data_IF_398114666399
#
_entry.id   IF_398114666399
#
_cell.length_a   1.000
_cell.length_b   1.000
_cell.length_c   1.000
_cell.angle_alpha   90.00
_cell.angle_beta   90.00
_cell.angle_gamma   90.00
#
_symmetry.space_group_name_H-M   'P 1'
#
loop_
_entity.id
_entity.type
_entity.pdbx_description
1 polymer ?
#
# COMPACT_ATOMS: atom_id res chain seq x y z
N UNK A 1 5.48 94.53 -23.81
CA UNK A 1 6.15 94.57 -22.37
C UNK A 1 5.03 93.51 -22.37
N UNK A 2 5.21 91.80 -21.38
CA UNK A 2 4.58 90.99 -21.06
C UNK A 2 3.75 90.97 -19.91
N UNK A 3 2.20 90.33 -20.11
CA UNK A 3 1.25 90.40 -18.94
C UNK A 3 2.06 89.30 -18.14
N UNK A 4 2.01 88.71 -17.06
CA UNK A 4 2.28 88.08 -16.03
C UNK A 4 1.21 87.04 -15.61
N UNK A 5 1.03 85.86 -16.61
CA UNK A 5 0.03 84.62 -15.48
C UNK A 5 0.03 84.33 -14.34
N UNK A 6 -0.79 84.25 -13.39
CA UNK A 6 -0.78 83.55 -11.95
C UNK A 6 -0.95 82.30 -12.00
N UNK A 7 -0.14 80.89 -11.91
CA UNK A 7 -1.17 79.78 -12.02
C UNK A 7 -0.92 79.33 -10.80
N UNK A 8 -2.54 79.51 -10.29
CA UNK A 8 -3.05 78.67 -9.02
C UNK A 8 -2.92 77.30 -9.34
N UNK A 9 -2.13 76.91 -8.46
CA UNK A 9 -1.93 75.15 -7.80
C UNK A 9 -2.73 74.73 -6.68
N UNK A 10 -3.86 73.97 -7.20
CA UNK A 10 -5.15 73.12 -6.54
C UNK A 10 -3.75 72.39 -5.32
N UNK A 11 -3.83 71.67 -4.13
CA UNK A 11 -3.13 70.53 -3.64
C UNK A 11 -3.95 69.56 -3.75
N UNK A 12 -4.48 68.67 -4.38
CA UNK A 12 -5.16 67.50 -4.67
C UNK A 12 -5.16 66.60 -3.14
N UNK A 13 -6.04 66.81 -2.57
CA UNK A 13 -6.57 65.87 -1.40
C UNK A 13 -6.40 64.27 -1.73
N UNK A 14 -5.41 63.53 -1.19
CA UNK A 14 -5.19 62.10 -1.33
C UNK A 14 -6.68 61.82 -0.23
N UNK A 15 -7.68 61.31 -0.93
CA UNK A 15 -8.54 60.12 0.43
C UNK A 15 -7.96 59.20 0.26
N UNK A 16 -7.46 58.78 1.69
CA UNK A 16 -7.00 58.09 2.13
C UNK A 16 -8.28 56.92 2.16
N UNK A 17 -7.90 55.80 1.52
CA UNK A 17 -9.23 54.86 1.50
C UNK A 17 -8.99 54.47 3.06
N UNK A 18 -10.08 53.85 3.59
CA UNK A 18 -10.03 52.87 5.21
C UNK A 18 -9.35 51.49 4.72
N UNK A 19 -8.00 51.41 5.14
CA UNK A 19 -7.88 49.98 4.87
C UNK A 19 -8.67 49.10 5.78
N UNK A 20 -9.55 47.75 5.69
CA UNK A 20 -10.21 46.97 6.21
C UNK A 20 -8.80 46.56 6.97
N UNK A 21 -9.29 46.60 8.40
CA UNK A 21 -8.71 45.56 9.26
C UNK A 21 -9.22 43.96 8.83
N UNK A 22 -8.67 43.41 8.36
CA UNK A 22 -9.21 41.73 8.37
C UNK A 22 -8.52 41.41 9.73
N UNK A 23 -9.76 41.22 10.32
CA UNK A 23 -9.62 40.48 11.83
C UNK A 23 -8.51 39.05 11.85
N UNK A 24 -7.60 39.12 12.77
CA UNK A 24 -6.20 38.35 12.25
C UNK A 24 -6.94 36.92 13.01
N UNK A 25 -7.31 35.58 11.96
CA UNK A 25 -7.52 34.27 12.81
C UNK A 25 -6.49 33.87 14.07
N UNK A 26 -6.82 33.72 14.78
CA UNK A 26 -6.00 33.41 15.89
C UNK A 26 -6.28 31.49 16.05
N UNK A 27 -5.55 30.57 16.06
CA UNK A 27 -5.96 29.15 16.52
C UNK A 27 -5.18 29.08 18.00
N UNK A 28 -5.78 28.76 18.65
CA UNK A 28 -5.78 28.22 19.96
C UNK A 28 -5.58 26.89 19.93
N UNK A 29 -4.46 26.60 20.75
CA UNK A 29 -3.80 24.62 20.93
C UNK A 29 -4.39 24.38 22.71
N UNK A 30 -5.46 23.84 23.29
CA UNK A 30 -5.68 23.39 24.59
C UNK A 30 -4.64 22.09 24.43
N UNK A 31 -3.42 21.49 25.53
CA UNK A 31 -2.76 20.93 25.82
C UNK A 31 -3.60 19.99 26.70
N UNK A 32 -4.85 20.04 27.43
CA UNK A 32 -5.71 19.75 28.22
C UNK A 32 -6.79 18.54 27.84
N UNK A 33 -6.71 19.22 26.69
CA UNK A 33 -7.65 18.41 25.82
C UNK A 33 -7.21 16.88 24.92
N UNK A 34 -7.50 16.08 24.79
CA UNK A 34 -6.24 14.87 24.31
C UNK A 34 -7.79 14.20 23.60
N UNK A 35 -7.23 13.50 22.08
CA UNK A 35 -7.88 13.40 21.09
C UNK A 35 -7.66 11.74 20.80
N UNK A 36 -7.17 11.10 19.58
CA UNK A 36 -6.58 9.60 19.39
C UNK A 36 -5.32 9.99 19.24
N UNK A 37 -4.32 8.87 19.92
CA UNK A 37 -3.12 9.01 19.22
C UNK A 37 -2.85 8.46 17.86
N UNK A 38 -1.66 9.33 17.18
CA UNK A 38 -1.05 9.01 15.87
C UNK A 38 -0.21 8.19 16.04
N UNK A 39 -0.33 6.59 15.05
CA UNK A 39 0.41 5.50 15.58
C UNK A 39 1.96 5.73 14.68
N UNK A 40 1.42 6.88 13.13
CA UNK A 40 2.13 6.77 12.15
C UNK A 40 1.95 7.26 11.00
N UNK A 41 3.16 7.22 10.06
CA UNK A 41 2.26 7.45 8.47
C UNK A 41 2.64 6.29 8.46
N UNK A 42 1.92 5.65 6.71
CA UNK A 42 2.00 4.86 5.93
C UNK A 42 2.16 4.66 4.56
N UNK A 43 2.68 4.12 4.07
CA UNK A 43 3.39 4.38 2.03
C UNK A 43 3.08 2.99 1.87
N UNK A 44 2.71 2.85 0.70
CA UNK A 44 2.72 1.54 -0.42
C UNK A 44 4.10 1.60 -0.52
N UNK A 45 4.36 -0.23 -1.34
CA UNK A 45 5.71 -0.13 -1.51
C UNK A 45 5.92 -0.03 -3.33
N UNK A 46 4.85 0.66 -3.77
CA UNK A 46 5.33 0.60 -5.45
C UNK A 46 6.04 1.71 -5.47
N UNK A 47 7.07 1.95 -6.37
CA UNK A 47 8.21 2.91 -6.67
C UNK A 47 7.98 3.25 -8.13
N UNK A 48 8.12 1.99 -8.85
CA UNK A 48 8.07 2.62 -10.77
C UNK A 48 8.05 0.78 -10.78
N UNK A 49 7.78 0.80 -12.39
CA UNK A 49 7.59 -1.12 -12.78
C UNK A 49 9.02 -1.46 -12.36
N UNK A 50 9.58 -2.79 -12.30
CA UNK A 50 10.56 -3.63 -11.93
C UNK A 50 11.34 -3.53 -12.73
N UNK A 51 11.22 -3.66 -13.99
CA UNK A 51 12.20 -3.52 -15.26
C UNK A 51 12.77 -1.72 -15.27
N UNK A 52 12.37 -1.39 -14.87
CA UNK A 52 12.63 0.47 -15.25
C UNK A 52 14.27 0.77 -15.20
N UNK A 53 15.47 1.16 -15.81
CA UNK A 53 16.58 1.18 -15.52
C UNK A 53 17.06 2.01 -15.01
N UNK A 54 16.32 3.31 -14.22
CA UNK A 54 16.48 3.77 -13.05
C UNK A 54 15.76 3.52 -12.10
N UNK A 55 15.06 2.03 -11.84
CA UNK A 55 14.60 1.72 -10.84
C UNK A 55 15.16 1.82 -9.37
N UNK A 56 16.85 1.11 -9.56
CA UNK A 56 17.65 1.32 -8.19
C UNK A 56 17.84 2.54 -7.82
N UNK A 57 18.15 3.76 -8.69
CA UNK A 57 18.68 4.99 -7.99
C UNK A 57 17.14 5.60 -7.53
N UNK A 58 15.78 5.42 -7.83
CA UNK A 58 14.66 6.04 -7.70
C UNK A 58 14.34 5.29 -6.22
N UNK A 59 14.25 3.96 -6.15
CA UNK A 59 14.38 3.10 -4.77
C UNK A 59 15.04 3.58 -3.75
N UNK A 60 16.67 3.72 -3.65
CA UNK A 60 17.49 4.35 -2.84
C UNK A 60 17.34 5.55 -2.92
N UNK A 61 16.86 6.21 -3.42
CA UNK A 61 16.31 7.88 -3.49
C UNK A 61 15.41 8.33 -2.86
N UNK A 62 14.35 6.86 -2.51
CA UNK A 62 12.99 7.54 -2.01
C UNK A 62 12.78 6.54 -0.65
N UNK A 63 13.57 5.52 -0.77
CA UNK A 63 13.96 5.02 0.89
C UNK A 63 14.02 5.92 1.76
N UNK A 64 15.28 6.22 0.77
CA UNK A 64 16.34 7.82 2.10
C UNK A 64 15.64 8.93 2.61
N UNK A 65 14.94 9.51 1.66
CA UNK A 65 13.74 10.92 2.04
C UNK A 65 12.43 9.75 2.25
N UNK A 66 12.20 8.94 2.77
CA UNK A 66 11.02 8.45 3.03
C UNK A 66 11.17 8.17 4.46
N UNK A 67 12.45 7.31 4.71
CA UNK A 67 12.63 7.22 6.39
C UNK A 67 13.50 8.37 6.91
N UNK A 68 14.82 9.15 6.41
CA UNK A 68 15.54 9.85 6.94
C UNK A 68 15.12 11.43 7.04
N UNK A 69 14.24 11.76 6.24
CA UNK A 69 13.98 13.16 5.55
C UNK A 69 12.20 13.08 6.38
N UNK A 70 11.57 12.46 5.98
CA UNK A 70 9.85 12.07 6.58
C UNK A 70 9.82 11.14 7.77
N UNK A 71 10.50 10.86 8.25
CA UNK A 71 10.11 10.05 9.43
C UNK A 71 9.14 8.75 8.50
N UNK A 72 8.93 8.50 7.46
CA UNK A 72 8.08 7.38 7.55
C UNK A 72 9.17 5.86 8.05
N UNK A 73 7.88 4.96 8.46
CA UNK A 73 8.49 3.82 9.64
C UNK A 73 7.43 2.48 9.60
N UNK A 74 6.69 2.91 8.88
CA UNK A 74 5.57 2.12 8.14
C UNK A 74 5.17 2.15 6.58
N UNK A 75 4.90 0.31 6.43
CA UNK A 75 5.08 0.37 4.76
C UNK A 75 3.21 -0.42 4.84
N UNK A 76 2.70 -0.43 3.73
CA UNK A 76 1.91 -1.44 3.18
C UNK A 76 2.28 -2.29 2.02
N UNK A 77 2.50 -3.54 2.23
CA UNK A 77 3.03 -4.38 1.40
C UNK A 77 2.14 -5.10 0.70
N UNK A 78 1.61 -5.11 -0.43
CA UNK A 78 0.75 -6.00 -1.42
C UNK A 78 1.05 -7.58 -1.91
N UNK A 79 0.09 -8.35 -1.27
CA UNK A 79 -0.10 -9.82 -1.93
C UNK A 79 -0.88 -9.58 -2.86
N UNK A 80 -0.67 -10.47 -4.05
CA UNK A 80 -2.50 -10.53 -4.66
C UNK A 80 -2.57 -11.71 -4.74
N UNK A 81 -3.83 -12.48 -5.23
CA UNK A 81 -4.90 -13.00 -5.03
C UNK A 81 -3.87 -14.56 -6.42
N UNK A 82 -3.79 -13.81 -7.03
CA UNK A 82 -3.08 -15.29 -8.05
C UNK A 82 -1.43 -15.01 -7.80
N UNK A 83 -1.06 -15.13 -6.72
CA UNK A 83 0.26 -16.00 -5.99
C UNK A 83 0.06 -17.19 -5.75
N UNK A 84 -1.71 -17.65 -5.90
CA UNK A 84 -2.01 -18.88 -5.62
C UNK A 84 -2.57 -19.39 -6.68
N UNK A 85 -1.40 -20.09 -7.78
CA UNK A 85 -1.47 -20.78 -8.96
C UNK A 85 -0.72 -21.96 -9.25
N UNK A 86 -1.05 -22.23 -10.25
CA UNK A 86 0.14 -23.17 -11.11
C UNK A 86 0.90 -22.58 -11.99
N UNK A 87 1.25 -21.15 -12.03
CA UNK A 87 1.98 -20.86 -12.62
C UNK A 87 2.48 -19.04 -12.08
N UNK A 88 3.71 -18.99 -11.77
CA UNK A 88 4.15 -17.62 -11.85
C UNK A 88 4.29 -17.15 -12.89
N UNK A 89 3.04 -16.47 -13.00
CA UNK A 89 2.70 -15.35 -14.40
C UNK A 89 3.63 -14.04 -14.04
N UNK A 90 3.61 -14.09 -13.19
CA UNK A 90 4.81 -12.16 -12.61
C UNK A 90 6.23 -12.89 -13.11
N UNK A 91 7.10 -13.74 -13.00
CA UNK A 91 8.15 -14.33 -13.04
C UNK A 91 8.38 -14.58 -14.15
N UNK A 92 6.85 -14.88 -15.18
CA UNK A 92 7.41 -14.85 -16.56
C UNK A 92 7.34 -13.72 -17.35
N UNK A 93 6.41 -13.00 -16.88
CA UNK A 93 6.56 -11.23 -17.61
C UNK A 93 7.54 -10.79 -16.96
N UNK A 94 8.39 -10.43 -15.91
CA UNK A 94 9.77 -10.19 -15.87
C UNK A 94 10.58 -10.83 -16.44
N UNK A 95 10.71 -12.14 -16.85
CA UNK A 95 11.72 -13.22 -17.54
C UNK A 95 11.47 -12.49 -18.82
N UNK A 96 10.38 -11.86 -19.40
CA UNK A 96 10.47 -11.18 -20.66
C UNK A 96 10.77 -9.80 -20.84
N UNK A 97 11.39 -9.08 -19.82
CA UNK A 97 11.46 -7.82 -19.68
C UNK A 97 10.27 -6.78 -19.38
N UNK A 98 9.64 -7.53 -18.68
CA UNK A 98 8.86 -6.34 -18.35
C UNK A 98 7.94 -5.58 -19.19
N UNK A 99 7.47 -6.41 -20.11
CA UNK A 99 6.78 -5.46 -21.14
C UNK A 99 5.71 -4.53 -21.14
N UNK A 100 5.14 -3.21 -21.39
CA UNK A 100 4.40 -2.42 -21.46
C UNK A 100 3.42 -3.00 -22.90
N UNK A 101 1.89 -2.48 -22.13
CA UNK A 101 0.76 -2.27 -23.34
C UNK A 101 1.83 -2.39 -24.45
N UNK A 102 1.12 -2.58 -25.90
CA UNK A 102 0.52 -3.90 -26.33
C UNK A 102 1.13 -5.72 -26.30
N UNK A 103 2.07 -5.49 -25.22
CA UNK A 103 2.74 -6.85 -25.37
C UNK A 103 1.48 -7.82 -24.40
N UNK A 104 2.11 -9.05 -25.18
CA UNK A 104 0.97 -10.09 -24.85
C UNK A 104 1.41 -10.78 -23.47
N UNK A 105 3.33 -11.03 -23.23
CA UNK A 105 3.63 -11.47 -21.94
C UNK A 105 3.00 -10.03 -20.65
N UNK A 106 2.34 -8.79 -21.31
CA UNK A 106 1.87 -8.12 -20.10
C UNK A 106 0.32 -8.65 -19.93
N UNK A 107 -0.49 -8.45 -21.03
CA UNK A 107 -1.54 -8.78 -20.62
C UNK A 107 -1.50 -10.31 -20.14
N UNK A 108 -0.58 -11.13 -20.60
CA UNK A 108 -0.40 -12.31 -19.63
C UNK A 108 -0.48 -11.95 -18.18
N UNK A 109 -0.18 -11.96 -17.54
CA UNK A 109 0.63 -11.40 -16.33
C UNK A 109 -1.06 -10.73 -15.71
N UNK A 110 -1.19 -9.44 -16.80
CA UNK A 110 -2.30 -8.70 -16.20
C UNK A 110 -3.67 -9.71 -15.61
N UNK A 111 -3.98 -10.53 -16.71
CA UNK A 111 -5.22 -11.29 -16.99
C UNK A 111 -5.29 -12.20 -15.46
N UNK A 112 -4.06 -13.00 -15.30
CA UNK A 112 -4.10 -13.73 -14.36
C UNK A 112 -3.36 -13.59 -12.56
N UNK A 113 -3.29 -12.25 -12.70
CA UNK A 113 -2.40 -11.94 -11.27
C UNK A 113 -3.99 -11.66 -10.17
N UNK A 114 -4.93 -11.57 -9.96
CA UNK A 114 -6.10 -12.12 -9.20
C UNK A 114 -6.82 -13.67 -9.30
N UNK A 115 -6.46 -14.54 -10.46
CA UNK A 115 -7.24 -15.50 -10.84
C UNK A 115 -6.00 -16.11 -9.88
N UNK A 116 -7.64 -17.52 -9.41
CA UNK A 116 -6.61 -18.37 -8.49
C UNK A 116 -7.00 -19.37 -8.98
N UNK A 117 -6.43 -20.70 -8.41
CA UNK A 117 -6.11 -21.56 -8.62
C UNK A 117 -5.60 -22.91 -7.11
N UNK A 118 -6.58 -23.33 -6.31
CA UNK A 118 -6.51 -24.09 -5.46
C UNK A 118 -5.46 -24.68 -5.18
N UNK A 119 -4.54 -25.02 -4.42
CA UNK A 119 -3.43 -25.77 -4.63
C UNK A 119 -3.79 -26.84 -4.24
N UNK A 120 -4.89 -27.45 -3.31
CA UNK A 120 -5.74 -29.01 -3.00
C UNK A 120 -6.92 -29.08 -2.63
N UNK A 121 -7.57 -29.86 -2.63
CA UNK A 121 -8.82 -29.62 -2.04
C UNK A 121 -8.94 -29.24 -0.70
N UNK A 122 -8.26 -29.53 0.75
CA UNK A 122 -7.83 -29.74 1.89
C UNK A 122 -7.43 -28.04 2.14
N UNK A 123 -8.21 -27.28 3.01
CA UNK A 123 -8.18 -25.70 3.48
C UNK A 123 -6.86 -25.65 4.58
N UNK A 124 -6.62 -27.32 5.18
CA UNK A 124 -5.91 -27.49 6.44
C UNK A 124 -4.31 -27.98 6.21
N UNK A 125 -4.08 -28.53 4.74
CA UNK A 125 -2.80 -28.92 4.28
C UNK A 125 -2.42 -28.19 3.16
N UNK A 126 -1.17 -27.09 3.38
CA UNK A 126 0.09 -26.36 2.37
C UNK A 126 0.22 -27.39 1.36
N UNK A 127 -0.26 -27.58 0.24
CA UNK A 127 0.27 -27.69 -1.08
C UNK A 127 1.80 -26.44 -1.48
N UNK A 128 2.69 -25.79 -0.27
CA UNK A 128 3.87 -25.42 -1.26
C UNK A 128 3.95 -25.40 -2.48
N UNK A 129 4.07 -25.80 -3.67
CA UNK A 129 4.25 -25.83 -4.93
C UNK A 129 2.83 -25.15 -5.61
N UNK A 130 1.99 -24.61 -5.13
CA UNK A 130 0.83 -24.10 -5.25
C UNK A 130 0.66 -22.34 -5.31
N UNK A 131 2.00 -22.18 -4.41
CA UNK A 131 2.36 -20.42 -3.99
C UNK A 131 3.68 -20.44 -4.86
N UNK A 132 2.84 -18.70 -5.67
CA UNK A 132 4.41 -18.12 -6.17
C UNK A 132 4.66 -16.84 -5.88
N UNK A 133 5.51 -16.58 -5.01
CA UNK A 133 5.73 -15.77 -4.65
C UNK A 133 7.13 -14.50 -5.30
N UNK A 134 6.85 -14.40 -6.48
CA UNK A 134 8.48 -13.70 -7.00
C UNK A 134 7.93 -12.24 -6.76
N UNK A 135 7.12 -11.81 -7.07
CA UNK A 135 6.26 -10.85 -6.74
C UNK A 135 6.39 -10.40 -5.24
N UNK A 136 5.76 -10.77 -4.55
CA UNK A 136 5.88 -10.16 -3.03
C UNK A 136 7.10 -10.54 -2.90
N UNK A 137 8.48 -11.45 -2.82
CA UNK A 137 9.48 -11.21 -2.99
C UNK A 137 10.66 -9.94 -3.40
N UNK A 138 10.19 -9.37 -4.55
CA UNK A 138 10.54 -8.43 -5.20
C UNK A 138 10.12 -7.36 -4.28
N UNK A 139 9.16 -6.91 -3.97
CA UNK A 139 8.94 -6.01 -3.35
C UNK A 139 9.56 -6.11 -1.89
N UNK A 140 9.65 -7.08 -1.51
CA UNK A 140 10.55 -7.68 0.28
C UNK A 140 11.84 -6.58 0.35
N UNK A 141 12.47 -7.62 -0.76
CA UNK A 141 13.66 -7.39 -1.33
C UNK A 141 14.34 -5.72 -1.75
N UNK A 142 13.32 -5.66 -2.33
CA UNK A 142 13.71 -3.89 -2.62
C UNK A 142 12.52 -2.97 -1.97
N UNK A 143 12.15 -2.47 -1.34
CA UNK A 143 11.67 -2.26 -0.41
C UNK A 143 11.27 -2.39 1.03
N UNK A 144 10.96 -3.38 1.33
CA UNK A 144 10.88 -3.74 3.17
C UNK A 144 12.34 -3.89 3.59
N UNK A 145 13.19 -4.74 3.43
CA UNK A 145 14.92 -4.58 3.83
C UNK A 145 14.97 -3.25 3.27
N UNK A 146 15.71 -2.45 2.68
CA UNK A 146 16.07 -1.47 2.50
C UNK A 146 15.78 -0.50 3.59
N UNK A 147 14.15 -0.64 3.37
CA UNK A 147 13.54 0.29 4.86
C UNK A 147 13.60 -0.10 5.87
N UNK A 148 13.70 -1.25 6.27
CA UNK A 148 14.06 -1.70 7.45
C UNK A 148 15.33 -1.30 8.05
N UNK A 149 16.32 -1.70 7.42
CA UNK A 149 17.88 -2.04 7.40
C UNK A 149 18.39 -0.57 7.93
N UNK A 150 17.88 0.23 7.32
CA UNK A 150 17.90 2.39 7.43
C UNK A 150 17.09 2.47 9.00
N UNK A 151 15.82 1.79 8.91
CA UNK A 151 15.45 2.12 10.31
C UNK A 151 16.23 1.38 11.78
N UNK A 152 16.34 0.40 11.40
CA UNK A 152 17.25 -0.67 12.23
C UNK A 152 18.55 0.23 13.11
N UNK A 153 19.11 0.97 11.52
CA UNK A 153 20.48 1.71 12.21
C UNK A 153 20.27 2.80 13.09
N UNK A 154 18.97 3.09 13.18
CA UNK A 154 18.44 4.32 13.97
C UNK A 154 17.83 3.87 15.38
N UNK A 155 18.16 2.53 15.51
CA UNK A 155 17.32 1.55 16.30
C UNK A 155 16.01 2.11 16.38
N UNK A 156 15.34 2.35 15.21
CA UNK A 156 13.73 1.91 14.99
C UNK A 156 13.56 0.55 14.30
N UNK A 157 12.27 0.21 14.60
CA UNK A 157 11.86 -0.29 13.80
C UNK A 157 10.97 -0.32 12.68
N UNK A 158 10.91 -0.83 11.43
CA UNK A 158 9.31 -0.83 10.65
C UNK A 158 8.35 -1.69 10.98
N UNK A 159 7.25 -1.08 10.90
CA UNK A 159 6.05 -1.55 10.85
C UNK A 159 5.36 -2.41 9.65
N UNK A 160 5.42 -3.39 9.34
CA UNK A 160 4.47 -4.12 8.25
C UNK A 160 3.21 -4.43 8.17
N UNK A 161 2.33 -3.35 7.12
CA UNK A 161 0.65 -3.68 7.32
C UNK A 161 1.05 -4.66 5.81
N UNK A 162 0.36 -6.01 6.06
CA UNK A 162 0.26 -7.07 4.99
C UNK A 162 -1.00 -6.95 4.19
N UNK A 163 -1.24 -6.40 2.68
CA UNK A 163 -2.55 -6.27 2.33
C UNK A 163 -2.50 -7.28 1.12
N UNK A 164 -3.75 -7.55 1.36
CA UNK A 164 -4.25 -8.70 0.13
C UNK A 164 -5.26 -7.78 -0.83
N UNK A 165 -4.98 -8.46 -1.72
CA UNK A 165 -5.32 -7.56 -3.40
C UNK A 165 -5.99 -8.35 -3.84
N UNK A 166 -7.30 -8.82 -4.58
CA UNK A 166 -8.06 -9.23 -5.01
C UNK A 166 -8.96 -8.68 -6.46
N UNK A 167 -8.84 -7.49 -7.30
CA UNK A 167 -9.85 -7.20 -7.83
C UNK A 167 -10.28 -8.15 -9.01
N UNK A 168 -11.40 -9.33 -8.78
CA UNK A 168 -11.66 -10.31 -9.49
C UNK A 168 -12.58 -9.66 -10.63
N UNK A 169 -12.95 -8.40 -11.08
CA UNK A 169 -13.67 -7.99 -12.25
C UNK A 169 -12.45 -7.79 -13.12
N UNK A 170 -11.19 -7.84 -12.57
CA UNK A 170 -10.24 -7.87 -13.78
C UNK A 170 -9.67 -9.03 -14.07
N UNK A 171 -10.29 -10.50 -13.64
CA UNK A 171 -9.84 -12.02 -13.87
C UNK A 171 -10.89 -12.04 -15.51
N UNK A 172 -9.91 -12.35 -16.04
CA UNK A 172 -10.39 -12.65 -17.77
C UNK A 172 -10.08 -14.18 -17.63
N UNK A 173 -8.99 -15.06 -16.97
CA UNK A 173 -9.13 -16.62 -17.17
C UNK A 173 -8.76 -16.88 -15.73
N UNK A 174 -9.40 -18.02 -15.72
CA UNK A 174 -9.63 -18.95 -14.42
C UNK A 174 -10.70 -18.38 -13.25
N UNK A 175 -10.28 -18.89 -11.97
CA UNK A 175 -11.31 -19.13 -11.06
C UNK A 175 -10.92 -17.81 -9.90
N UNK A 176 -12.34 -18.21 -8.74
CA UNK A 176 -11.45 -17.36 -7.72
C UNK A 176 -12.29 -17.87 -6.73
N UNK A 177 -10.97 -18.47 -5.40
CA UNK A 177 -11.67 -19.23 -4.21
C UNK A 177 -11.39 -18.67 -3.18
N UNK A 178 -10.66 -17.51 -2.77
CA UNK A 178 -10.58 -17.08 -1.73
C UNK A 178 -11.46 -16.23 -1.15
N UNK A 179 -12.71 -16.41 -2.02
CA UNK A 179 -14.07 -15.79 -0.85
C UNK A 179 -14.48 -17.02 -0.63
N UNK A 180 -13.91 -18.18 -0.19
CA UNK A 180 -14.24 -19.20 1.02
C UNK A 180 -13.27 -18.89 1.84
N UNK A 181 -13.31 -18.77 2.98
CA UNK A 181 -13.01 -18.39 4.28
C UNK A 181 -11.68 -19.07 4.75
N UNK A 182 -12.30 -20.29 4.72
CA UNK A 182 -10.74 -20.92 4.82
C UNK A 182 -9.61 -20.86 4.03
N UNK A 183 -10.01 -21.14 2.75
CA UNK A 183 -9.27 -21.22 1.62
C UNK A 183 -7.98 -19.78 1.17
N UNK A 184 -8.89 -18.75 2.19
CA UNK A 184 -8.38 -17.78 2.39
C UNK A 184 -7.51 -17.57 3.60
N UNK A 185 -7.22 -18.20 4.38
CA UNK A 185 -6.87 -18.15 5.78
C UNK A 185 -5.92 -19.03 5.60
N UNK A 186 -5.70 -19.97 4.53
CA UNK A 186 -4.77 -21.00 4.12
C UNK A 186 -3.83 -19.98 2.94
N UNK A 187 -4.07 -19.55 2.13
CA UNK A 187 -2.95 -18.50 1.57
C UNK A 187 -2.43 -17.62 2.39
N UNK A 188 -3.27 -16.72 3.14
CA UNK A 188 -2.42 -15.38 3.99
C UNK A 188 -1.86 -16.44 5.06
N UNK A 189 -1.75 -17.65 5.82
CA UNK A 189 -0.28 -18.90 6.24
C UNK A 189 0.89 -18.91 5.69
N UNK A 190 0.09 -18.95 4.11
CA UNK A 190 1.29 -19.83 2.60
C UNK A 190 1.86 -18.67 3.03
N UNK A 191 1.45 -17.13 2.87
CA UNK A 191 2.49 -15.91 3.15
C UNK A 191 3.04 -15.66 3.84
N UNK A 192 2.51 -15.51 5.28
CA UNK A 192 3.34 -15.89 6.80
C UNK A 192 4.32 -16.66 7.09
N UNK A 193 4.42 -17.93 6.59
CA UNK A 193 5.42 -18.80 6.69
C UNK A 193 6.53 -18.65 5.48
N UNK A 194 5.96 -18.10 4.34
CA UNK A 194 7.05 -17.78 3.44
C UNK A 194 7.75 -16.76 3.73
N UNK A 195 7.47 -15.32 4.49
CA UNK A 195 8.04 -13.76 4.67
C UNK A 195 8.53 -14.51 6.15
N UNK A 196 8.08 -15.19 6.87
CA UNK A 196 9.37 -15.73 8.24
C UNK A 196 10.39 -16.55 7.73
N UNK A 197 9.95 -17.85 7.14
CA UNK A 197 10.99 -18.05 6.57
C UNK A 197 12.15 -17.68 5.67
N UNK A 198 11.98 -16.87 4.64
CA UNK A 198 12.49 -16.74 3.64
C UNK A 198 13.34 -15.44 4.07
N UNK A 199 12.99 -14.38 5.01
CA UNK A 199 13.61 -12.59 5.13
C UNK A 199 13.57 -12.58 7.32
N UNK A 200 12.85 -13.72 7.49
CA UNK A 200 12.76 -13.38 9.34
C UNK A 200 11.77 -12.40 9.59
N UNK A 201 10.69 -12.38 8.32
CA UNK A 201 9.54 -11.03 8.73
C UNK A 201 8.63 -11.82 9.15
N UNK A 202 7.81 -10.74 10.07
CA UNK A 202 6.38 -11.40 10.75
C UNK A 202 5.92 -10.32 10.27
N UNK A 203 4.92 -9.94 9.50
CA UNK A 203 3.99 -9.13 9.48
C UNK A 203 3.39 -7.90 10.75
N UNK A 204 3.21 -6.86 10.61
CA UNK A 204 2.51 -6.29 12.32
C UNK A 204 1.26 -6.26 12.16
N UNK A 205 0.46 -6.03 11.09
CA UNK A 205 -0.99 -6.09 10.72
C UNK A 205 -0.91 -7.11 9.15
N UNK A 206 -2.07 -7.40 9.12
CA UNK A 206 -3.19 -7.78 7.87
C UNK A 206 -4.20 -6.95 7.61
N UNK A 207 -4.77 -6.30 6.55
CA UNK A 207 -5.47 -5.70 6.21
C UNK A 207 -5.93 -6.75 5.46
N UNK A 208 -7.42 -7.18 5.49
CA UNK A 208 -7.92 -8.09 5.12
C UNK A 208 -7.90 -8.12 3.29
N UNK A 209 -8.66 -7.35 2.95
CA UNK A 209 -8.65 -6.94 1.67
C UNK A 209 -8.55 -5.77 1.06
N UNK A 210 -8.01 -5.24 0.29
CA UNK A 210 -8.10 -3.71 -1.14
C UNK A 210 -9.53 -3.78 -1.35
N UNK A 211 -10.73 -2.47 -0.97
CA UNK A 211 -11.68 -2.15 -1.49
C UNK A 211 -12.53 -3.29 -1.71
N UNK A 212 -12.97 -3.88 -0.63
CA UNK A 212 -13.74 -4.93 -0.87
C UNK A 212 -15.11 -4.03 -1.52
N UNK A 213 -15.51 -2.81 -1.31
CA UNK A 213 -16.16 -2.05 -2.36
C UNK A 213 -16.60 -2.16 -3.86
N UNK A 214 -15.56 -2.16 -4.26
CA UNK A 214 -15.14 -2.66 -5.96
C UNK A 214 -15.45 -3.65 -6.51
N UNK A 215 -15.54 -5.11 -5.53
CA UNK A 215 -15.42 -6.29 -6.09
C UNK A 215 -16.69 -7.16 -5.07
N UNK A 216 -17.65 -8.14 -6.38
CA UNK A 216 -19.28 -8.37 -5.47
C UNK A 216 -18.80 -9.84 -4.59
N UNK A 217 -17.64 -10.35 -4.57
CA UNK A 217 -17.23 -11.44 -3.61
C UNK A 217 -16.92 -11.05 -1.93
N UNK A 218 -16.96 -9.62 -2.04
CA UNK A 218 -16.43 -9.02 -0.69
C UNK A 218 -17.71 -8.68 0.32
N UNK A 219 -18.07 -8.51 0.70
CA UNK A 219 -18.69 -8.45 1.69
C UNK A 219 -18.66 -7.83 3.63
N UNK A 220 -19.36 -6.93 3.94
CA UNK A 220 -18.93 -7.28 5.15
C UNK A 220 -19.22 -8.62 6.15
N UNK A 221 -20.04 -9.22 5.55
CA UNK A 221 -20.18 -10.53 6.15
C UNK A 221 -19.45 -11.35 5.90
N UNK A 222 -18.03 -11.62 4.69
CA UNK A 222 -17.73 -12.37 4.47
C UNK A 222 -16.28 -12.09 4.55
N UNK A 223 -16.09 -10.55 4.70
CA UNK A 223 -15.12 -9.97 5.05
C UNK A 223 -15.01 -10.80 6.66
N UNK A 224 -15.78 -10.80 7.49
CA UNK A 224 -15.64 -10.93 8.76
C UNK A 224 -15.25 -12.36 9.01
N UNK A 225 -16.06 -13.00 7.90
CA UNK A 225 -15.79 -14.80 8.30
C UNK A 225 -14.38 -14.84 7.93
N UNK A 226 -13.70 -14.47 7.06
CA UNK A 226 -12.27 -14.42 6.36
C UNK A 226 -11.20 -14.37 7.70
N UNK A 227 -12.07 -13.31 8.54
CA UNK A 227 -11.19 -12.81 9.81
C UNK A 227 -11.30 -13.58 10.74
N UNK A 228 -12.35 -14.20 10.80
CA UNK A 228 -12.33 -15.51 11.78
C UNK A 228 -11.26 -16.58 11.76
N UNK A 229 -11.42 -16.81 10.48
CA UNK A 229 -10.86 -18.39 10.08
C UNK A 229 -9.26 -17.49 10.09
N UNK A 230 -8.93 -16.03 9.13
CA UNK A 230 -7.61 -16.26 9.21
C UNK A 230 -6.76 -16.38 10.72
N UNK A 231 -7.34 -15.48 12.09
CA UNK A 231 -6.99 -15.12 12.70
C UNK A 231 -6.68 -16.46 13.45
N UNK A 232 -7.43 -17.63 13.69
CA UNK A 232 -7.52 -18.99 14.48
C UNK A 232 -6.14 -19.90 13.30
N UNK A 233 -6.16 -19.93 12.17
CA UNK A 233 -5.25 -20.09 11.88
C UNK A 233 -3.95 -19.45 11.70
N UNK A 234 -3.43 -18.56 11.99
CA UNK A 234 -2.46 -17.72 12.46
C UNK A 234 -2.21 -17.76 13.93
N UNK A 235 -3.22 -17.59 14.87
CA UNK A 235 -2.29 -18.08 16.57
C UNK A 235 -2.11 -19.19 16.56
N UNK A 236 -2.44 -20.43 15.97
CA UNK A 236 -2.42 -21.89 15.88
C UNK A 236 -0.96 -22.25 15.40
N UNK A 237 0.07 -21.34 14.39
CA UNK A 237 1.27 -21.22 14.52
C UNK A 237 2.28 -20.13 14.83
N UNK A 238 1.41 -19.11 15.96
CA UNK A 238 2.16 -18.63 16.62
C UNK A 238 2.08 -16.45 16.25
N UNK A 239 1.84 -16.48 15.03
CA UNK A 239 1.21 -15.02 14.15
C UNK A 239 0.31 -14.39 15.27
N UNK A 240 0.14 -13.69 15.49
CA UNK A 240 -0.93 -12.21 16.14
C UNK A 240 -0.93 -11.43 15.08
N UNK A 241 -0.90 -10.94 13.94
CA UNK A 241 -1.20 -9.41 13.38
C UNK A 241 -2.43 -9.00 13.74
N UNK A 242 -2.50 -7.38 13.88
CA UNK A 242 -3.27 -6.70 14.67
C UNK A 242 -4.53 -6.89 12.81
N UNK A 243 -5.66 -7.14 12.59
CA UNK A 243 -6.38 -6.64 11.83
C UNK A 243 -6.94 -5.77 11.73
N UNK A 244 -6.89 -5.05 10.13
CA UNK A 244 -7.14 -4.26 9.89
C UNK A 244 -8.28 -3.86 8.83
N UNK A 245 -9.57 -3.63 9.17
CA UNK A 245 -11.07 -4.10 8.03
C UNK A 245 -12.10 -2.58 8.40
N UNK A 246 -12.74 -2.10 7.48
CA UNK A 246 -12.78 -2.16 6.11
C UNK A 246 -11.41 -1.34 5.16
N UNK A 247 -11.02 -1.51 4.09
CA UNK A 247 -10.15 -0.89 3.63
C UNK A 247 -10.66 -0.33 2.28
N UNK A 248 -11.65 0.32 1.89
CA UNK A 248 -13.04 0.91 1.53
C UNK A 248 -12.12 1.62 0.45
N UNK A 249 -12.73 1.73 -1.01
CA UNK A 249 -12.29 2.63 -1.82
C UNK A 249 -12.59 3.75 -1.45
N UNK A 250 -12.54 5.50 -1.82
CA UNK A 250 -12.33 6.50 -0.89
C UNK A 250 -13.28 8.01 -1.63
#
# INVERSE_FOLDING_TARGET
MRKRFLSLWLPLAMLAAPASLHAQAVITLDSSVTYQVMRGWEVGTYVSAPCEPYFAALRDSLVRIAVDDVGINRLRLEVRSGAENTVDYYARWVADGCPAPPDSAYYSWRRNRYATVNDNPYPNSLDEAGFHFTELDWEVENIVMPMRQRLEARGERLFVNLLYVAFTGQIEGGEYHHDEPEEYAEFMLAVFLHLRRKYNLVPDALEVILEPDNVRQWSGTSVGEAIVAVVERLTERGFHPRIIAPSCSS
#
